data_IF_580668821407
#
_entry.id   IF_580668821407
#
_cell.length_a   1.000
_cell.length_b   1.000
_cell.length_c   1.000
_cell.angle_alpha   90.00
_cell.angle_beta   90.00
_cell.angle_gamma   90.00
#
_symmetry.space_group_name_H-M   'P 1'
#
loop_
_entity.id
_entity.type
_entity.pdbx_description
1 polymer ?
#
# COMPACT_ATOMS: atom_id res chain seq x y z
N UNK A 1 -5.51 -27.50 -8.66
CA UNK A 1 -4.77 -25.90 -8.70
C UNK A 1 -3.47 -25.78 -8.46
N UNK A 2 -2.56 -25.60 -9.70
CA UNK A 2 -1.48 -25.16 -9.52
C UNK A 2 -1.04 -24.17 -8.34
N UNK A 3 -0.05 -24.31 -7.11
CA UNK A 3 0.53 -23.55 -6.27
C UNK A 3 1.56 -22.50 -6.90
N UNK A 4 0.91 -21.43 -8.06
CA UNK A 4 1.52 -20.39 -8.15
C UNK A 4 2.55 -19.51 -7.54
N UNK A 5 3.79 -20.01 -7.94
CA UNK A 5 4.64 -19.23 -7.22
C UNK A 5 4.35 -17.50 -6.73
N UNK A 6 4.55 -17.76 -5.58
CA UNK A 6 3.98 -16.09 -4.55
C UNK A 6 4.73 -15.01 -4.95
N UNK A 7 4.28 -13.95 -5.28
CA UNK A 7 4.56 -12.84 -6.28
C UNK A 7 5.77 -12.39 -4.93
N UNK A 8 7.02 -12.24 -5.40
CA UNK A 8 8.25 -11.31 -4.17
C UNK A 8 7.33 -9.71 -3.90
N UNK A 9 7.40 -9.43 -2.40
CA UNK A 9 7.09 -8.15 -2.19
C UNK A 9 7.51 -7.03 -2.81
N UNK A 10 9.14 -7.14 -2.93
CA UNK A 10 9.71 -6.56 -4.11
C UNK A 10 9.39 -6.16 -5.60
N UNK A 11 8.79 -6.92 -6.12
CA UNK A 11 8.49 -7.02 -7.55
C UNK A 11 6.91 -6.45 -7.89
N UNK A 12 6.44 -7.26 -6.21
CA UNK A 12 4.53 -6.64 -6.39
C UNK A 12 4.70 -5.15 -6.28
N UNK A 13 5.80 -4.75 -5.45
CA UNK A 13 5.61 -3.36 -5.67
C UNK A 13 6.02 -2.55 -6.77
N UNK A 14 6.88 -2.93 -7.12
CA UNK A 14 7.89 -2.42 -8.34
C UNK A 14 6.67 -2.53 -9.61
N UNK A 15 6.21 -3.22 -9.99
CA UNK A 15 4.65 -4.02 -11.00
C UNK A 15 3.93 -2.92 -10.68
N UNK A 16 3.25 -2.27 -9.40
CA UNK A 16 2.16 -1.11 -9.35
C UNK A 16 2.76 -0.24 -8.90
N UNK A 17 3.90 0.48 -8.63
CA UNK A 17 4.50 1.90 -8.87
C UNK A 17 4.92 2.23 -10.57
N UNK A 18 5.24 1.51 -11.21
CA UNK A 18 5.27 1.52 -12.26
C UNK A 18 3.95 1.44 -13.02
N UNK A 19 3.09 0.95 -13.28
CA UNK A 19 1.94 0.94 -13.43
C UNK A 19 0.12 1.65 -12.61
N UNK A 20 1.26 2.53 -11.84
CA UNK A 20 0.35 4.06 -11.41
C UNK A 20 0.95 5.44 -11.76
N UNK A 21 2.50 5.39 -12.41
CA UNK A 21 2.62 6.41 -13.55
C UNK A 21 3.30 7.31 -11.72
N UNK A 22 3.17 8.80 -11.85
CA UNK A 22 2.74 9.48 -11.27
C UNK A 22 2.48 9.75 -10.06
N UNK A 23 0.89 9.30 -9.95
CA UNK A 23 0.04 9.01 -8.68
C UNK A 23 0.58 9.24 -7.22
N UNK A 24 0.23 9.78 -6.76
CA UNK A 24 0.43 9.72 -5.25
C UNK A 24 0.67 8.55 -4.43
N UNK A 25 2.04 8.05 -3.63
CA UNK A 25 2.03 7.22 -3.01
C UNK A 25 2.62 7.32 -1.19
N UNK A 26 1.81 6.68 -0.69
CA UNK A 26 1.69 7.08 0.37
C UNK A 26 2.11 5.49 1.19
N UNK A 27 3.75 5.30 1.15
CA UNK A 27 4.32 4.08 1.37
C UNK A 27 4.26 4.07 2.78
N UNK A 28 3.83 2.90 3.94
CA UNK A 28 4.12 2.63 5.23
C UNK A 28 5.81 1.94 5.80
N UNK A 29 6.06 2.28 6.68
CA UNK A 29 7.36 1.87 7.23
C UNK A 29 7.77 1.07 7.07
N UNK A 30 9.21 0.49 7.51
CA UNK A 30 10.07 -0.70 6.80
C UNK A 30 10.14 -0.78 5.57
N UNK A 31 10.23 -2.01 5.30
CA UNK A 31 10.35 -2.54 3.79
C UNK A 31 9.94 -2.01 2.67
N UNK A 32 8.27 -1.59 2.84
CA UNK A 32 7.92 -1.19 2.09
C UNK A 32 8.25 0.28 1.28
N UNK A 33 8.33 1.07 2.54
CA UNK A 33 9.21 2.61 1.92
C UNK A 33 10.46 2.10 1.52
N UNK A 34 11.19 1.24 2.28
CA UNK A 34 12.69 1.01 1.39
C UNK A 34 12.88 0.53 -0.09
N UNK A 35 11.85 -0.55 0.01
CA UNK A 35 11.86 -1.47 -1.55
C UNK A 35 11.04 -0.66 -2.53
N UNK A 36 10.05 0.31 -2.53
CA UNK A 36 9.49 1.11 -3.31
C UNK A 36 10.48 2.30 -3.71
N UNK A 37 11.24 3.10 -2.49
CA UNK A 37 12.39 3.83 -2.73
C UNK A 37 13.65 3.18 -3.82
N UNK A 38 13.85 2.08 -3.53
CA UNK A 38 14.98 1.55 -4.62
C UNK A 38 14.76 0.62 -5.80
N UNK A 39 12.80 0.50 -5.53
CA UNK A 39 12.90 0.34 -7.32
C UNK A 39 12.28 1.26 -8.35
N UNK A 40 11.67 2.23 -7.54
CA UNK A 40 10.89 3.00 -8.53
C UNK A 40 10.92 5.07 -7.39
N UNK A 41 11.66 5.47 -6.84
CA UNK A 41 11.63 6.95 -6.31
C UNK A 41 10.87 7.66 -7.28
N UNK A 42 10.15 7.94 -6.70
CA UNK A 42 9.65 9.86 -6.99
C UNK A 42 9.18 10.93 -6.24
N UNK A 43 9.03 11.85 -6.18
CA UNK A 43 8.89 13.29 -5.64
C UNK A 43 7.14 12.47 -5.29
N UNK A 44 6.92 12.36 -6.19
CA UNK A 44 5.34 11.88 -5.48
C UNK A 44 5.05 10.55 -4.64
N UNK A 45 6.30 10.23 -3.84
CA UNK A 45 5.94 8.96 -2.82
C UNK A 45 6.36 9.86 -1.76
N UNK A 46 5.88 9.24 -1.03
CA UNK A 46 5.80 9.87 0.49
C UNK A 46 6.23 8.59 1.11
N UNK A 47 7.19 8.50 1.59
CA UNK A 47 8.06 7.65 2.79
C UNK A 47 7.85 7.75 4.57
N UNK A 48 7.10 7.16 4.57
CA UNK A 48 7.05 7.10 6.16
C UNK A 48 8.11 6.16 6.93
N UNK A 49 9.09 6.68 8.07
CA UNK A 49 9.91 5.98 8.43
C UNK A 49 9.58 5.85 9.73
N UNK A 50 8.43 5.90 10.60
CA UNK A 50 7.93 5.41 11.76
C UNK A 50 6.66 5.67 11.53
N UNK A 51 5.74 5.66 12.61
CA UNK A 51 4.20 5.81 12.53
C UNK A 51 3.93 4.77 11.80
N UNK A 52 3.98 3.47 12.55
CA UNK A 52 3.30 2.52 12.02
C UNK A 52 1.38 2.14 12.21
N UNK A 53 1.11 2.12 11.44
CA UNK A 53 -0.09 2.09 11.44
C UNK A 53 -1.39 3.12 10.77
N UNK A 54 -0.72 4.42 10.58
CA UNK A 54 -1.07 5.50 9.95
C UNK A 54 -1.16 5.81 8.41
N UNK A 55 -0.60 4.73 7.51
CA UNK A 55 -0.48 5.36 6.08
C UNK A 55 -1.96 5.13 5.84
N UNK A 56 -2.67 4.52 5.68
CA UNK A 56 -4.00 4.52 5.59
C UNK A 56 -4.86 5.64 5.74
N UNK A 57 -4.47 6.17 7.18
CA UNK A 57 -4.92 7.76 7.63
C UNK A 57 -4.67 8.76 6.83
N UNK A 58 -3.51 8.65 6.41
CA UNK A 58 -2.67 9.86 5.65
C UNK A 58 -3.17 9.59 4.15
N UNK A 59 -2.95 8.95 3.70
CA UNK A 59 -4.23 8.56 2.50
C UNK A 59 -5.43 9.07 2.30
N UNK A 60 -6.32 8.83 3.56
CA UNK A 60 -7.83 9.27 3.33
C UNK A 60 -7.82 10.69 3.58
N UNK A 61 -7.01 11.18 4.18
CA UNK A 61 -6.80 12.80 4.49
C UNK A 61 -6.25 13.58 3.14
N UNK A 62 -5.54 13.05 2.37
CA UNK A 62 -5.11 13.31 1.36
C UNK A 62 -6.22 13.39 0.36
N UNK A 63 -6.63 12.07 0.09
CA UNK A 63 -7.76 11.66 -0.91
C UNK A 63 -9.03 12.97 -0.81
N UNK A 64 -9.29 12.92 0.43
CA UNK A 64 -10.40 14.05 1.05
C UNK A 64 -10.11 15.72 0.59
N UNK A 65 -8.90 15.94 0.99
CA UNK A 65 -8.49 17.64 0.33
C UNK A 65 -8.30 17.35 -0.88
N UNK A 66 -7.77 16.58 -1.84
CA UNK A 66 -7.69 16.65 -2.83
C UNK A 66 -8.35 15.74 -3.90
N UNK A 67 -9.22 15.71 -4.49
CA UNK A 67 -10.23 14.92 -5.20
C UNK A 67 -10.09 14.87 -6.68
N UNK A 68 -8.29 15.66 -7.54
CA UNK A 68 -8.60 15.75 -8.61
C UNK A 68 -7.67 14.81 -9.08
N UNK A 69 -6.87 14.11 -8.15
CA UNK A 69 -5.84 13.30 -7.88
C UNK A 69 -6.04 11.65 -7.38
N UNK A 70 -5.55 10.27 -8.03
CA UNK A 70 -5.97 9.82 -7.15
C UNK A 70 -4.71 9.07 -6.17
N UNK A 71 -4.93 8.69 -4.77
CA UNK A 71 -3.82 8.11 -3.87
C UNK A 71 -3.77 6.77 -3.75
N UNK A 72 -2.97 6.37 -4.01
CA UNK A 72 -2.23 5.02 -3.41
C UNK A 72 -1.59 5.19 -1.73
N UNK A 73 -2.10 4.25 -0.99
CA UNK A 73 -1.89 3.65 -0.08
C UNK A 73 -1.04 2.17 -0.33
N UNK A 74 0.25 2.12 0.46
CA UNK A 74 0.83 0.71 0.50
C UNK A 74 1.31 0.43 1.80
N UNK A 75 0.66 -0.54 1.73
CA UNK A 75 0.54 -1.09 3.62
C UNK A 75 1.29 -2.24 3.20
N UNK A 76 1.19 -2.88 5.00
CA UNK A 76 1.68 -4.21 5.20
C UNK A 76 0.44 -4.65 5.97
N UNK A 77 0.20 -5.87 5.98
CA UNK A 77 -0.51 -6.71 6.99
C UNK A 77 -0.41 -6.40 8.37
N UNK A 78 0.75 -6.50 9.01
CA UNK A 78 0.55 -6.50 10.35
C UNK A 78 1.24 -4.47 10.64
N UNK A 79 0.86 -3.82 9.55
CA UNK A 79 0.79 -2.07 9.83
C UNK A 79 -0.89 -1.70 9.53
N UNK A 80 -1.53 -2.35 9.01
CA UNK A 80 -3.12 -2.52 8.66
C UNK A 80 -3.71 -2.64 9.72
N UNK A 81 -3.07 -4.04 10.65
CA UNK A 81 -3.61 -4.46 11.74
C UNK A 81 -3.59 -3.85 12.84
N UNK A 82 -2.55 -2.95 13.27
CA UNK A 82 -1.79 -1.86 13.93
C UNK A 82 -3.70 -0.91 14.16
N UNK A 83 -4.11 -0.86 13.12
CA UNK A 83 -4.99 -0.01 13.19
C UNK A 83 -6.01 0.25 12.47
N UNK A 84 -6.68 -0.86 12.36
CA UNK A 84 -7.85 -1.54 11.57
C UNK A 84 -8.97 -1.01 11.79
N UNK A 85 -9.17 0.01 12.75
CA UNK A 85 -10.19 0.56 12.66
C UNK A 85 -10.32 2.10 11.36
N UNK A 86 -8.96 2.29 11.03
CA UNK A 86 -9.13 3.35 9.91
C UNK A 86 -10.11 2.97 8.43
N UNK A 87 -10.45 1.62 8.41
CA UNK A 87 -11.30 0.93 7.77
C UNK A 87 -12.54 1.13 7.50
N UNK A 88 -12.93 1.73 9.26
CA UNK A 88 -13.98 2.06 9.33
C UNK A 88 -14.11 3.24 8.99
N UNK A 89 -13.34 4.18 9.37
CA UNK A 89 -13.04 5.21 8.89
C UNK A 89 -13.00 5.72 6.78
N UNK A 90 -12.19 5.29 6.49
CA UNK A 90 -12.23 5.09 4.94
C UNK A 90 -13.73 4.55 4.61
N UNK A 91 -14.04 3.69 4.81
CA UNK A 91 -15.88 3.17 4.56
C UNK A 91 -16.89 4.30 4.49
N UNK A 92 -16.85 5.11 5.95
CA UNK A 92 -17.80 5.76 5.54
C UNK A 92 -17.33 7.36 5.20
N UNK A 93 -16.34 7.30 5.39
CA UNK A 93 -15.94 8.86 4.01
C UNK A 93 -16.38 8.50 2.53
N UNK A 94 -15.98 7.39 2.60
CA UNK A 94 -16.12 6.83 0.67
C UNK A 94 -15.52 7.83 -0.36
N UNK A 95 -14.02 7.78 -0.34
CA UNK A 95 -12.89 8.79 -0.89
C UNK A 95 -12.83 7.84 -2.20
N UNK A 96 -13.60 8.69 -3.27
CA UNK A 96 -13.81 8.08 -4.68
C UNK A 96 -12.09 7.65 -5.40
N UNK A 97 -11.73 8.57 -4.83
CA UNK A 97 -9.78 9.00 -5.52
C UNK A 97 -8.62 7.58 -4.39
N UNK A 98 -9.21 7.07 -3.54
CA UNK A 98 -8.24 6.18 -2.93
C UNK A 98 -8.32 4.85 -3.24
N UNK A 99 -7.16 4.48 -3.25
CA UNK A 99 -6.75 2.81 -3.62
C UNK A 99 -5.79 2.62 -2.52
N UNK A 100 -5.87 1.91 -1.75
CA UNK A 100 -5.34 0.97 -0.60
C UNK A 100 -4.52 -0.20 -0.72
N UNK A 101 -3.46 -0.34 -1.15
CA UNK A 101 -2.90 -2.14 -1.27
C UNK A 101 -2.26 -2.54 -0.28
N UNK A 102 -2.46 -3.72 0.38
CA UNK A 102 -1.93 -4.59 1.10
C UNK A 102 -1.23 -5.80 0.93
N UNK A 103 0.07 -5.06 1.44
CA UNK A 103 1.04 -6.62 0.53
C UNK A 103 1.49 -7.44 1.92
N UNK A 104 0.63 -8.48 1.97
CA UNK A 104 0.38 -9.41 3.11
C UNK A 104 1.32 -10.63 2.69
N UNK A 105 2.25 -10.28 3.50
CA UNK A 105 3.08 -11.80 3.71
C UNK A 105 3.22 -12.41 5.31
N UNK A 106 2.38 -12.24 6.11
CA UNK A 106 2.08 -12.54 6.99
C UNK A 106 3.01 -12.75 8.38
N UNK A 107 3.70 -11.65 8.25
CA UNK A 107 4.91 -11.33 8.73
C UNK A 107 5.45 -9.92 8.99
N UNK A 108 5.77 -9.26 10.26
CA UNK A 108 6.55 -8.16 10.75
C UNK A 108 7.75 -8.36 10.32
N UNK A 109 8.02 -8.57 9.00
CA UNK A 109 9.72 -8.96 8.23
C UNK A 109 10.34 -7.64 8.98
N UNK A 110 10.35 -7.02 8.96
CA UNK A 110 11.48 -5.40 9.34
C UNK A 110 12.11 -5.39 10.69
N UNK A 111 11.09 -5.76 11.56
CA UNK A 111 11.63 -5.88 13.06
C UNK A 111 11.94 -7.57 13.71
N UNK A 112 11.86 -8.38 13.11
CA UNK A 112 12.35 -9.66 13.15
C UNK A 112 11.83 -11.37 12.74
N UNK A 113 10.28 -10.59 12.00
CA UNK A 113 9.92 -11.55 11.13
C UNK A 113 9.13 -12.50 12.00
N UNK A 114 8.41 -11.70 13.39
CA UNK A 114 7.67 -12.59 13.89
C UNK A 114 6.40 -12.53 13.14
N UNK A 115 5.36 -13.80 13.34
CA UNK A 115 4.12 -13.24 12.29
C UNK A 115 3.25 -12.75 12.57
N UNK A 116 2.25 -12.17 11.75
CA UNK A 116 1.38 -11.46 12.22
C UNK A 116 -0.11 -12.61 12.09
N UNK A 117 -1.29 -11.83 12.51
CA UNK A 117 -2.32 -12.53 12.75
C UNK A 117 -3.13 -12.96 11.43
N UNK A 118 -2.74 -12.10 10.46
CA UNK A 118 -3.39 -12.26 8.74
C UNK A 118 -3.51 -13.27 8.21
N UNK A 119 -3.05 -14.41 8.70
CA UNK A 119 -3.06 -15.91 8.14
C UNK A 119 -4.40 -16.49 8.67
N UNK A 120 -4.70 -15.65 10.38
CA UNK A 120 -6.04 -16.56 11.02
C UNK A 120 -7.21 -15.70 10.81
N UNK A 121 -7.07 -14.84 9.86
CA UNK A 121 -7.91 -13.63 10.00
C UNK A 121 -8.62 -13.50 8.04
N UNK A 122 -9.64 -12.82 8.03
CA UNK A 122 -9.73 -12.68 6.56
C UNK A 122 -9.46 -11.15 6.16
N UNK A 123 -8.66 -10.45 6.15
CA UNK A 123 -8.17 -8.49 6.26
C UNK A 123 -9.06 -8.58 4.75
N UNK A 124 -9.46 -8.81 3.65
CA UNK A 124 -10.49 -8.63 2.58
C UNK A 124 -11.90 -8.79 2.80
N UNK A 125 -12.24 -9.53 3.55
CA UNK A 125 -13.64 -9.13 4.35
C UNK A 125 -13.67 -8.27 5.05
N UNK A 126 -13.07 -8.31 6.13
CA UNK A 126 -13.00 -7.12 6.76
C UNK A 126 -13.04 -5.63 6.31
N UNK A 127 -12.40 -5.76 5.27
CA UNK A 127 -12.20 -4.50 4.80
C UNK A 127 -13.70 -4.23 3.66
N UNK A 128 -14.34 -5.37 3.40
CA UNK A 128 -15.78 -5.59 2.60
C UNK A 128 -16.84 -5.18 3.21
N UNK A 129 -16.81 -5.55 4.48
CA UNK A 129 -17.46 -4.94 5.86
C UNK A 129 -17.61 -3.95 5.91
N UNK A 130 -16.66 -2.73 5.88
CA UNK A 130 -17.01 -1.35 5.89
C UNK A 130 -17.29 -0.59 4.62
N UNK A 131 -18.13 -1.59 3.63
CA UNK A 131 -18.29 -1.28 2.27
C UNK A 131 -17.02 -0.16 1.60
N UNK A 132 -15.85 -0.76 1.94
CA UNK A 132 -14.89 -0.66 0.71
C UNK A 132 -14.87 -1.96 -0.91
N UNK A 133 -14.37 -1.51 -1.92
CA UNK A 133 -14.78 -2.55 -2.46
C UNK A 133 -13.02 -3.01 -2.86
N UNK A 134 -13.72 -4.62 -2.78
CA UNK A 134 -11.99 -5.63 -2.39
C UNK A 134 -11.82 -6.52 -3.45
N UNK A 135 -10.53 -6.31 -3.39
CA UNK A 135 -9.97 -7.56 -4.51
C UNK A 135 -8.93 -8.54 -3.64
N UNK A 136 -8.41 -9.63 -3.52
CA UNK A 136 -7.35 -10.37 -3.51
C UNK A 136 -6.56 -10.94 -4.84
N UNK A 137 -5.24 -10.76 -5.31
CA UNK A 137 -4.79 -11.35 -5.85
C UNK A 137 -3.38 -12.27 -5.43
N UNK A 138 -2.71 -12.80 -5.72
CA UNK A 138 -1.97 -13.68 -5.21
C UNK A 138 -0.40 -13.82 -6.31
N UNK A 139 -0.89 -13.80 -8.19
CA UNK A 139 0.23 -13.88 -8.96
C UNK A 139 0.37 -12.50 -9.43
N UNK A 140 1.31 -12.60 -10.26
CA UNK A 140 1.95 -11.58 -11.54
C UNK A 140 0.89 -11.33 -11.81
N UNK A 141 0.16 -12.13 -12.67
CA UNK A 141 -0.69 -11.61 -13.81
C UNK A 141 -2.21 -11.26 -13.11
N UNK A 142 -2.41 -11.87 -11.77
CA UNK A 142 -3.59 -11.28 -11.50
C UNK A 142 -3.29 -10.16 -10.57
N UNK A 143 -2.05 -9.51 -10.27
CA UNK A 143 -1.66 -7.81 -9.58
C UNK A 143 -1.74 -7.13 -10.96
N UNK A 144 -1.20 -7.51 -12.28
CA UNK A 144 -1.30 -6.85 -13.39
C UNK A 144 -3.01 -6.43 -13.85
N UNK A 145 -3.49 -7.28 -13.73
CA UNK A 145 -4.84 -7.64 -14.54
C UNK A 145 -5.56 -6.39 -13.54
N UNK A 146 -5.84 -6.73 -12.49
CA UNK A 146 -6.29 -5.77 -11.16
C UNK A 146 -6.26 -4.28 -11.12
N UNK A 147 -4.79 -4.18 -10.83
CA UNK A 147 -4.46 -2.54 -11.51
C UNK A 147 -4.87 -1.98 -12.50
N UNK A 148 -5.11 -2.40 -13.78
CA UNK A 148 -5.18 -1.82 -14.94
C UNK A 148 -7.15 -2.04 -14.86
N UNK A 149 -7.66 -2.29 -13.94
CA UNK A 149 -9.17 -2.71 -13.79
C UNK A 149 -9.52 -1.79 -12.78
N UNK A 150 -8.45 -1.26 -11.78
CA UNK A 150 -8.77 0.01 -10.72
C UNK A 150 -8.59 1.12 -11.27
N UNK A 151 -8.16 1.32 -12.61
CA UNK A 151 -8.02 2.60 -13.25
C UNK A 151 -9.16 2.95 -13.38
N UNK A 152 -10.00 1.84 -13.79
CA UNK A 152 -11.75 2.30 -14.39
C UNK A 152 -12.98 2.43 -13.27
N UNK A 153 -12.19 1.70 -12.22
CA UNK A 153 -13.27 2.13 -11.13
C UNK A 153 -13.02 2.81 -10.20
N UNK A 154 -14.21 3.58 -9.54
CA UNK A 154 -14.57 4.56 -8.28
C UNK A 154 -14.18 3.87 -7.00
N UNK A 155 -13.22 4.20 -6.09
CA UNK A 155 -12.93 3.66 -4.95
C UNK A 155 -13.51 4.46 -3.99
N UNK A 156 -13.64 3.72 -2.74
CA UNK A 156 -12.79 3.81 -2.09
C UNK A 156 -12.78 1.96 -2.22
N UNK A 157 -11.06 1.71 -2.91
CA UNK A 157 -10.66 0.33 -3.24
C UNK A 157 -9.66 -0.10 -2.35
N UNK A 158 -9.80 -1.57 -1.50
CA UNK A 158 -8.71 -2.27 -1.50
C UNK A 158 -7.64 -3.47 -1.87
N UNK A 159 -7.14 -3.28 -2.40
CA UNK A 159 -6.40 -4.85 -3.01
C UNK A 159 -5.25 -5.40 -2.12
N UNK A 160 -6.33 -6.63 -1.67
CA UNK A 160 -5.12 -7.77 -0.23
C UNK A 160 -4.15 -8.57 -1.39
N UNK A 161 -2.39 -8.13 -1.73
CA UNK A 161 -1.93 -8.83 -2.19
C UNK A 161 -0.98 -9.76 -1.82
N UNK A 162 -1.49 -11.23 -1.65
CA UNK A 162 -0.37 -12.19 -1.06
C UNK A 162 0.80 -12.53 -1.65
N UNK A 163 2.28 -11.99 -1.40
CA UNK A 163 3.36 -11.97 -0.89
C UNK A 163 4.01 -12.98 -0.46
N UNK A 164 5.53 -13.46 -1.08
CA UNK A 164 6.08 -14.40 -0.18
C UNK A 164 7.34 -12.66 0.74
N UNK A 165 8.16 -13.23 1.43
CA UNK A 165 9.49 -13.00 2.18
C UNK A 165 10.45 -12.32 0.94
N UNK A 166 11.39 -11.31 0.91
CA UNK A 166 11.86 -10.90 -0.02
C UNK A 166 13.46 -11.32 0.85
N UNK A 167 14.49 -12.51 -0.14
CA UNK A 167 15.54 -12.96 0.64
C UNK A 167 16.42 -11.79 0.57
N UNK A 168 16.38 -10.77 -0.63
CA UNK A 168 17.46 -9.61 -0.33
C UNK A 168 16.71 -8.31 0.27
N UNK A 169 17.43 -7.58 1.66
CA UNK A 169 16.97 -6.76 2.24
C UNK A 169 17.00 -5.38 1.22
N UNK A 170 16.38 -4.64 1.02
CA UNK A 170 16.43 -3.19 0.75
C UNK A 170 17.60 -2.83 1.53
N UNK A 171 17.66 -1.44 1.55
CA UNK A 171 18.77 -0.53 1.97
C UNK A 171 18.11 0.69 2.89
N UNK A 172 17.96 1.39 3.31
CA UNK A 172 17.04 2.53 3.93
C UNK A 172 16.96 3.56 3.44
N UNK A 173 16.02 4.57 3.43
CA UNK A 173 15.42 5.67 2.43
C UNK A 173 16.45 6.66 3.08
N UNK A 174 17.27 7.01 2.13
CA UNK A 174 18.60 7.69 2.41
C UNK A 174 17.74 9.33 1.80
N UNK A 175 16.84 9.40 2.55
CA UNK A 175 16.15 11.61 2.29
C UNK A 175 16.10 11.49 3.34
N UNK A 176 16.38 12.76 4.16
CA UNK A 176 15.71 13.87 5.06
C UNK A 176 14.65 13.52 5.49
N UNK A 177 13.61 13.28 6.64
CA UNK A 177 12.29 13.12 6.78
C UNK A 177 12.15 14.66 6.40
N UNK A 178 12.41 16.21 6.45
CA UNK A 178 11.93 17.10 6.05
C UNK A 178 11.68 17.09 4.62
N UNK A 179 12.83 16.67 3.90
CA UNK A 179 12.94 16.89 2.30
C UNK A 179 11.92 15.79 2.01
N UNK A 180 11.58 14.72 2.41
CA UNK A 180 10.53 13.69 1.87
C UNK A 180 8.97 14.55 2.01
N UNK A 181 8.83 15.22 3.03
CA UNK A 181 7.53 15.92 3.16
C UNK A 181 7.62 16.77 2.05
N UNK A 182 8.61 17.83 2.30
CA UNK A 182 8.34 19.03 1.14
C UNK A 182 8.47 18.78 -0.07
N UNK A 183 9.01 17.91 -0.68
CA UNK A 183 9.07 17.06 -2.57
C UNK A 183 7.50 16.66 -2.17
N UNK A 184 7.29 15.97 -1.27
CA UNK A 184 5.69 15.16 -1.40
C UNK A 184 4.82 16.24 -2.12
N UNK A 185 4.73 17.42 -0.83
CA UNK A 185 3.70 18.75 -0.92
C UNK A 185 3.95 19.33 -2.41
N UNK A 186 5.53 19.66 -2.51
CA UNK A 186 5.26 19.66 -3.96
C UNK A 186 4.83 19.41 -5.24
N UNK A 187 4.99 18.29 -5.61
CA UNK A 187 4.37 17.24 -6.44
C UNK A 187 2.67 17.14 -6.13
N UNK A 188 2.43 17.59 -5.17
CA UNK A 188 0.67 17.62 -5.14
C UNK A 188 0.32 18.55 -5.61
N UNK A 189 1.08 19.85 -5.89
CA UNK A 189 0.72 21.14 -6.14
C UNK A 189 0.53 21.63 -7.86
N UNK A 190 1.47 20.82 -8.45
CA UNK A 190 1.41 20.68 -10.22
C UNK A 190 0.09 19.32 -10.17
#
# INVERSE_FOLDING_TARGET
>A
MSKGILLIRKDAIKIVAEKISNNPIISANGYLSRDLYETCDKPSNFYMIGSMGLASSIGLGLALQNRKKTFYVFDGDGNLLMNLGSLVTIGVHRPKNLIHIVFDNSSHESTGGQPTESKNIQLDKIARSTKIKTFKVGTKNDLVKIIEKTKKLTGPILILVKISKSKKKSKRVNIEPTKIKLRFMKSLRN
#
